data_IF_633117138934
#
_entry.id   IF_633117138934
#
_cell.length_a   1.000
_cell.length_b   1.000
_cell.length_c   1.000
_cell.angle_alpha   90.00
_cell.angle_beta   90.00
_cell.angle_gamma   90.00
#
_symmetry.space_group_name_H-M   'P 1'
#
loop_
_entity.id
_entity.type
_entity.pdbx_description
1 polymer ?
#
# COMPACT_ATOMS: atom_id res chain seq x y z
N UNK A 1 1.19 -10.34 -22.82
CA UNK A 1 -0.10 -9.67 -23.71
C UNK A 1 -0.87 -8.89 -22.23
N UNK A 2 -1.54 -7.82 -22.92
CA UNK A 2 -2.20 -6.75 -22.15
C UNK A 2 -2.86 -7.59 -21.15
N UNK A 3 -3.15 -7.03 -19.66
CA UNK A 3 -3.84 -8.05 -18.76
C UNK A 3 -5.19 -7.91 -18.10
N UNK A 4 -5.73 -8.86 -18.26
CA UNK A 4 -6.90 -8.96 -18.10
C UNK A 4 -7.65 -7.66 -16.57
N UNK A 5 -6.59 -7.48 -15.67
CA UNK A 5 -7.23 -6.94 -15.07
C UNK A 5 -6.27 -5.38 -14.93
N UNK A 6 -6.52 -5.30 -16.22
CA UNK A 6 -6.32 -3.74 -16.96
C UNK A 6 -7.10 -3.38 -17.46
N UNK A 7 -7.45 -2.11 -17.41
CA UNK A 7 -8.00 -1.06 -18.68
C UNK A 7 -7.07 -1.22 -19.53
N UNK A 8 -7.34 -1.17 -21.30
CA UNK A 8 -6.74 -0.81 -22.52
C UNK A 8 -6.73 0.57 -22.79
N UNK A 9 -5.79 1.34 -22.69
CA UNK A 9 -5.82 2.28 -23.05
C UNK A 9 -5.44 2.96 -25.04
N UNK A 10 -6.06 3.08 -25.63
CA UNK A 10 -5.16 2.80 -27.37
C UNK A 10 -5.60 3.94 -27.48
N UNK A 11 -4.76 4.63 -28.97
CA UNK A 11 -4.96 5.68 -29.73
C UNK A 11 -4.21 5.11 -31.23
N UNK A 12 -5.16 6.00 -32.13
CA UNK A 12 -4.81 5.77 -33.68
C UNK A 12 -5.35 6.44 -34.25
N UNK A 13 -4.74 7.24 -35.05
CA UNK A 13 -5.01 8.05 -36.54
C UNK A 13 -6.39 8.45 -36.47
N UNK A 14 -7.01 9.80 -36.69
CA UNK A 14 -8.72 10.27 -36.65
C UNK A 14 -8.66 9.59 -38.16
N UNK A 15 -9.61 9.24 -38.16
CA UNK A 15 -10.34 9.72 -39.54
C UNK A 15 -11.17 10.46 -39.71
N UNK A 16 -11.33 11.84 -40.55
CA UNK A 16 -12.17 12.99 -41.03
C UNK A 16 -12.26 13.51 -39.88
N UNK A 17 -11.14 13.30 -38.97
CA UNK A 17 -11.15 14.75 -37.78
C UNK A 17 -12.01 14.31 -36.54
N UNK A 18 -13.05 12.93 -36.49
CA UNK A 18 -14.47 13.19 -35.36
C UNK A 18 -13.76 12.02 -34.68
N UNK A 19 -13.37 12.03 -33.18
CA UNK A 19 -13.25 11.34 -31.94
C UNK A 19 -14.18 10.12 -31.45
N UNK A 20 -15.22 10.70 -32.19
CA UNK A 20 -16.66 9.17 -32.41
C UNK A 20 -16.68 8.29 -33.27
N UNK A 21 -15.97 8.85 -34.58
CA UNK A 21 -16.02 7.59 -35.53
C UNK A 21 -14.75 6.50 -35.13
N UNK A 22 -13.83 7.04 -34.35
CA UNK A 22 -13.28 5.87 -34.17
C UNK A 22 -13.59 4.91 -32.89
N UNK A 23 -14.57 5.56 -31.94
CA UNK A 23 -15.43 5.05 -30.87
C UNK A 23 -16.21 3.77 -31.49
N UNK A 24 -16.90 4.54 -32.30
CA UNK A 24 -17.95 3.65 -33.56
C UNK A 24 -16.97 2.60 -34.17
N UNK A 25 -16.00 2.55 -34.54
CA UNK A 25 -15.63 1.71 -35.31
C UNK A 25 -15.00 0.64 -34.49
N UNK A 26 -14.47 0.72 -33.28
CA UNK A 26 -13.72 -0.13 -32.29
C UNK A 26 -15.23 -0.64 -31.95
N UNK A 27 -16.03 -0.21 -31.34
CA UNK A 27 -17.19 -0.55 -30.65
C UNK A 27 -18.20 -1.65 -32.04
N UNK A 28 -18.16 -1.33 -32.95
CA UNK A 28 -18.43 -2.12 -34.28
C UNK A 28 -17.60 -3.35 -34.46
N UNK A 29 -16.14 -3.37 -34.15
CA UNK A 29 -15.16 -4.43 -34.36
C UNK A 29 -15.29 -5.14 -33.17
N UNK A 30 -15.30 -5.06 -32.18
CA UNK A 30 -15.61 -5.82 -30.61
C UNK A 30 -16.84 -6.46 -30.49
N UNK A 31 -17.94 -5.52 -30.98
CA UNK A 31 -19.70 -5.88 -30.54
C UNK A 31 -19.86 -5.29 -29.42
N UNK A 32 -21.05 -5.75 -29.03
CA UNK A 32 -21.94 -5.01 -27.69
C UNK A 32 -21.42 -5.65 -26.16
N UNK A 33 -20.69 -6.46 -26.18
CA UNK A 33 -20.71 -7.53 -24.91
C UNK A 33 -18.79 -6.38 -24.29
N UNK A 34 -18.16 -5.71 -25.05
CA UNK A 34 -16.96 -5.01 -24.68
C UNK A 34 -17.53 -3.90 -23.95
N UNK A 35 -17.37 -3.28 -22.84
CA UNK A 35 -17.16 -1.99 -22.24
C UNK A 35 -16.20 -1.06 -22.95
N UNK A 36 -16.52 -0.06 -23.49
CA UNK A 36 -15.57 0.90 -24.13
C UNK A 36 -15.97 2.56 -23.94
N UNK A 37 -15.41 2.89 -23.80
CA UNK A 37 -15.66 5.05 -23.55
C UNK A 37 -14.75 5.38 -24.90
N UNK A 38 -14.85 6.54 -25.28
CA UNK A 38 -13.97 8.07 -25.51
C UNK A 38 -12.82 8.29 -24.51
N UNK A 39 -11.55 8.38 -24.81
CA UNK A 39 -10.68 8.87 -23.95
C UNK A 39 -10.17 10.37 -24.92
N UNK A 40 -10.31 11.59 -23.96
CA UNK A 40 -9.80 12.68 -24.16
C UNK A 40 -8.29 12.92 -24.56
N UNK A 41 -7.31 13.18 -25.67
CA UNK A 41 -5.95 13.42 -25.61
C UNK A 41 -5.90 14.80 -25.92
N UNK A 42 -5.50 16.13 -25.28
CA UNK A 42 -5.66 17.36 -25.48
C UNK A 42 -4.52 17.66 -26.61
N UNK A 43 -4.60 18.72 -26.96
CA UNK A 43 -3.86 19.75 -27.90
C UNK A 43 -2.62 19.75 -27.21
N UNK A 44 -1.22 19.06 -26.95
CA UNK A 44 0.06 19.85 -26.80
C UNK A 44 1.09 19.95 -27.22
N UNK A 45 2.11 20.88 -27.05
CA UNK A 45 3.25 21.56 -28.10
C UNK A 45 4.39 19.84 -27.45
N UNK A 46 4.53 19.81 -28.84
CA UNK A 46 5.54 18.35 -28.85
C UNK A 46 6.67 18.74 -28.59
N UNK A 47 7.19 19.78 -28.89
CA UNK A 47 7.91 19.95 -29.25
C UNK A 47 9.31 19.69 -30.29
N UNK A 48 10.67 19.48 -29.92
CA UNK A 48 11.75 18.39 -30.71
C UNK A 48 11.27 16.94 -30.65
N UNK A 49 11.77 16.64 -31.97
CA UNK A 49 11.94 14.91 -31.63
C UNK A 49 12.93 14.56 -30.31
N UNK A 50 13.86 15.13 -30.49
CA UNK A 50 14.92 15.15 -29.26
C UNK A 50 14.02 15.01 -28.21
N UNK A 51 13.50 15.84 -27.57
CA UNK A 51 12.88 16.38 -26.41
C UNK A 51 11.63 15.19 -25.91
N UNK A 52 10.72 14.59 -26.84
CA UNK A 52 9.75 13.23 -27.51
C UNK A 52 10.56 11.86 -27.05
N UNK A 53 12.56 11.63 -27.87
CA UNK A 53 12.67 10.65 -27.16
C UNK A 53 13.02 10.67 -25.62
N UNK A 54 13.56 11.79 -25.19
CA UNK A 54 13.83 11.67 -23.88
C UNK A 54 12.85 11.45 -23.17
N UNK A 55 11.52 12.00 -23.58
CA UNK A 55 10.05 11.66 -22.66
C UNK A 55 9.78 10.09 -22.93
N UNK A 56 9.79 9.71 -24.24
CA UNK A 56 9.57 8.35 -24.46
C UNK A 56 10.45 7.04 -23.76
N UNK A 57 11.76 7.97 -23.07
CA UNK A 57 12.65 6.93 -22.30
C UNK A 57 12.20 6.58 -20.48
N UNK A 58 11.77 8.44 -20.12
CA UNK A 58 11.87 8.59 -19.20
C UNK A 58 10.22 8.07 -18.85
N UNK A 59 9.05 8.29 -19.54
CA UNK A 59 7.80 8.19 -19.36
C UNK A 59 7.37 6.80 -18.78
N UNK A 60 8.14 5.93 -18.93
CA UNK A 60 7.90 4.51 -18.53
C UNK A 60 7.90 4.10 -17.41
N UNK A 61 9.55 5.02 -16.44
CA UNK A 61 10.12 5.04 -15.51
C UNK A 61 8.90 5.78 -14.61
N UNK A 62 8.14 7.12 -15.16
CA UNK A 62 7.54 7.31 -13.92
C UNK A 62 5.97 6.89 -14.33
N UNK A 63 5.68 6.40 -15.01
CA UNK A 63 4.60 5.35 -15.25
C UNK A 63 4.18 4.75 -14.14
N UNK A 64 5.54 3.63 -13.82
CA UNK A 64 5.75 2.83 -13.24
C UNK A 64 5.53 3.16 -11.28
N UNK A 65 6.29 4.69 -11.19
CA UNK A 65 6.46 4.84 -10.20
C UNK A 65 4.76 5.75 -9.67
N UNK A 66 4.05 6.26 -10.30
CA UNK A 66 3.12 6.49 -10.25
C UNK A 66 1.63 5.36 -10.00
N UNK A 67 2.02 4.69 -10.44
CA UNK A 67 1.30 3.15 -10.20
C UNK A 67 1.57 2.65 -9.36
N UNK A 68 2.14 2.25 -8.58
CA UNK A 68 3.26 2.46 -7.27
C UNK A 68 2.86 3.01 -6.16
N UNK A 69 2.56 4.47 -6.41
CA UNK A 69 2.08 5.75 -5.24
C UNK A 69 0.38 5.17 -4.98
N UNK A 70 0.02 4.64 -6.24
CA UNK A 70 -1.46 4.68 -6.41
C UNK A 70 -2.08 3.03 -5.89
N UNK A 71 -0.79 2.09 -6.15
CA UNK A 71 -1.17 1.06 -5.26
C UNK A 71 -0.97 0.99 -3.70
N UNK A 72 0.35 1.27 -3.35
CA UNK A 72 0.58 2.03 -1.86
C UNK A 72 -0.73 2.79 -1.10
N UNK A 73 -1.47 3.63 -1.89
CA UNK A 73 -2.54 4.50 -0.96
C UNK A 73 -3.66 3.39 -1.00
N UNK A 74 -4.08 2.62 -1.70
CA UNK A 74 -4.91 1.20 -1.89
C UNK A 74 -4.55 0.49 -0.84
N UNK A 75 -3.55 0.13 -0.90
CA UNK A 75 -3.05 -0.99 0.51
C UNK A 75 -3.42 -0.19 1.88
N UNK A 76 -2.71 0.92 1.86
CA UNK A 76 -3.30 1.89 3.09
C UNK A 76 -4.94 1.77 3.53
N UNK A 77 -5.32 2.03 2.69
CA UNK A 77 -6.84 1.92 2.73
C UNK A 77 -7.07 0.70 3.14
N UNK A 78 -7.10 -0.78 2.50
CA UNK A 78 -6.94 -1.58 2.66
C UNK A 78 -6.62 -1.68 4.15
N UNK A 79 -5.31 -1.91 4.41
CA UNK A 79 -4.90 -1.76 5.78
C UNK A 79 -5.61 -1.50 7.11
N UNK A 80 -6.65 -0.11 7.09
CA UNK A 80 -7.06 1.21 7.89
C UNK A 80 -8.89 0.44 8.00
N UNK A 81 -9.57 -0.21 6.97
CA UNK A 81 -10.37 -0.65 6.93
C UNK A 81 -10.40 -2.59 6.88
N UNK A 82 -9.51 -2.65 7.67
CA UNK A 82 -8.97 -4.29 7.94
C UNK A 82 -9.56 -5.24 6.60
N UNK A 83 -9.31 -4.55 5.66
CA UNK A 83 -9.61 -5.56 4.81
C UNK A 83 -11.01 -5.77 3.91
N UNK A 84 -12.34 -5.22 4.16
CA UNK A 84 -13.23 -4.97 4.73
C UNK A 84 -13.76 -4.76 2.88
N UNK A 85 -13.95 -5.39 2.03
CA UNK A 85 -14.05 -4.91 0.37
C UNK A 85 -15.33 -3.98 0.39
N UNK A 86 -16.25 -3.65 1.37
CA UNK A 86 -17.35 -2.92 1.28
C UNK A 86 -16.86 -1.50 1.31
N UNK A 87 -15.84 -1.67 3.18
CA UNK A 87 -15.62 -0.47 3.16
C UNK A 87 -14.25 0.42 2.35
N UNK A 88 -13.52 -1.13 1.83
CA UNK A 88 -12.72 -0.93 0.58
C UNK A 88 -13.49 0.41 -1.03
N UNK A 89 -14.34 -0.39 -1.14
CA UNK A 89 -15.11 0.18 -2.19
C UNK A 89 -15.68 1.84 -1.98
N UNK A 90 -16.23 1.92 -0.38
CA UNK A 90 -16.43 3.08 0.20
C UNK A 90 -15.69 4.31 0.19
N UNK A 91 -13.96 3.70 0.42
CA UNK A 91 -13.03 4.84 0.58
C UNK A 91 -12.34 4.95 -0.93
N UNK A 92 -12.02 4.00 -1.38
CA UNK A 92 -11.13 4.03 -2.79
C UNK A 92 -11.86 4.51 -4.15
N UNK A 93 -12.03 5.75 -3.97
CA UNK A 93 -13.15 6.66 -4.34
C UNK A 93 -12.20 7.85 -5.92
N UNK A 94 -12.62 8.28 -6.62
CA UNK A 94 -11.96 9.13 -7.27
C UNK A 94 -13.05 10.37 -7.82
N UNK A 95 -12.85 11.48 -7.44
CA UNK A 95 -13.69 12.80 -7.53
C UNK A 95 -15.45 11.84 -6.90
N UNK A 96 -15.40 11.05 -5.70
CA UNK A 96 -16.38 10.36 -4.96
C UNK A 96 -17.34 9.73 -6.10
N UNK A 97 -16.87 9.12 -7.09
CA UNK A 97 -17.30 7.73 -8.02
C UNK A 97 -16.47 6.79 -8.07
N UNK A 98 -16.64 5.74 -8.10
CA UNK A 98 -15.77 4.44 -8.51
C UNK A 98 -14.61 4.66 -9.45
N UNK A 99 -13.64 4.29 -9.71
CA UNK A 99 -12.49 4.36 -10.24
C UNK A 99 -12.90 3.92 -12.15
N UNK A 100 -14.12 2.52 -12.03
CA UNK A 100 -13.86 2.66 -13.47
C UNK A 100 -14.85 3.52 -13.80
N UNK A 101 -16.13 4.17 -13.08
CA UNK A 101 -16.85 5.06 -13.39
C UNK A 101 -16.42 6.09 -13.79
N UNK A 102 -15.49 6.57 -12.98
CA UNK A 102 -14.25 7.66 -13.23
C UNK A 102 -13.65 7.34 -14.61
N UNK A 103 -13.13 6.19 -15.34
CA UNK A 103 -12.65 6.07 -16.75
C UNK A 103 -13.25 6.22 -17.82
N UNK A 104 -14.22 5.31 -17.63
CA UNK A 104 -15.33 4.65 -18.29
C UNK A 104 -16.74 5.69 -18.70
N UNK A 105 -17.13 6.12 -17.47
CA UNK A 105 -18.29 7.28 -17.19
C UNK A 105 -19.76 6.97 -17.95
N UNK A 106 -20.15 5.58 -18.10
CA UNK A 106 -21.36 5.25 -18.93
C UNK A 106 -21.90 6.11 -19.98
N UNK A 107 -20.60 6.59 -20.94
CA UNK A 107 -20.89 7.69 -22.13
C UNK A 107 -20.13 9.25 -21.51
N UNK A 108 -19.46 9.33 -20.98
CA UNK A 108 -18.80 10.66 -20.34
C UNK A 108 -17.36 10.35 -20.18
N UNK A 109 -16.88 9.60 -19.75
CA UNK A 109 -15.77 8.88 -19.53
C UNK A 109 -14.51 9.78 -18.85
N UNK A 110 -13.29 9.73 -18.92
CA UNK A 110 -12.12 10.15 -18.66
C UNK A 110 -11.91 11.29 -19.35
N UNK A 111 -11.92 13.36 -18.84
CA UNK A 111 -11.42 13.88 -19.52
C UNK A 111 -10.69 15.16 -18.91
N UNK A 112 -10.04 15.59 -19.74
CA UNK A 112 -8.27 16.07 -19.35
C UNK A 112 -8.59 17.70 -18.46
N UNK A 113 -8.26 17.55 -17.72
CA UNK A 113 -8.34 18.54 -16.48
C UNK A 113 -7.32 18.97 -17.19
N UNK A 114 -8.04 20.54 -17.77
CA UNK A 114 -7.73 21.49 -18.71
C UNK A 114 -7.53 22.56 -17.91
N UNK A 115 -8.04 23.15 -16.87
CA UNK A 115 -7.23 24.29 -15.59
C UNK A 115 -6.64 23.95 -14.78
N UNK A 116 -6.12 22.41 -14.50
CA UNK A 116 -5.01 22.04 -14.11
C UNK A 116 -3.48 21.87 -14.70
N UNK A 117 -3.80 21.44 -15.98
CA UNK A 117 -2.72 21.15 -16.86
C UNK A 117 -2.71 22.08 -18.31
N UNK A 118 -3.59 22.97 -18.64
CA UNK A 118 -3.63 23.52 -19.87
C UNK A 118 -3.92 22.73 -20.99
N UNK A 119 -4.11 23.60 -22.32
CA UNK A 119 -3.93 23.30 -23.58
C UNK A 119 -3.20 23.49 -23.85
N UNK A 120 -2.31 23.44 -25.20
CA UNK A 120 -1.21 23.72 -25.67
C UNK A 120 -0.07 24.25 -25.27
N UNK A 121 0.32 23.78 -23.72
CA UNK A 121 1.47 23.79 -22.88
C UNK A 121 2.29 22.94 -23.79
N UNK A 122 3.60 22.80 -23.36
CA UNK A 122 4.67 22.07 -23.66
C UNK A 122 4.48 20.77 -22.65
N UNK A 123 4.72 19.65 -23.48
CA UNK A 123 4.40 18.56 -23.10
C UNK A 123 5.56 18.20 -21.65
N UNK A 124 6.35 18.47 -21.39
CA UNK A 124 7.32 18.56 -20.56
C UNK A 124 7.33 19.09 -19.40
N UNK A 125 6.58 20.24 -19.74
CA UNK A 125 6.13 20.83 -18.29
C UNK A 125 5.18 20.60 -17.75
N UNK A 126 4.26 19.85 -18.58
CA UNK A 126 2.87 19.06 -17.96
C UNK A 126 3.06 18.11 -17.21
N UNK A 127 4.02 16.93 -18.01
CA UNK A 127 5.05 16.11 -17.16
C UNK A 127 5.79 16.28 -16.01
N UNK A 128 6.47 17.13 -15.73
CA UNK A 128 7.41 17.67 -14.64
C UNK A 128 6.57 18.32 -13.56
N UNK A 129 5.38 18.92 -13.70
CA UNK A 129 4.22 19.47 -12.76
C UNK A 129 3.63 18.05 -12.20
N UNK A 130 2.98 17.19 -13.29
CA UNK A 130 2.36 16.10 -12.64
C UNK A 130 3.56 15.28 -11.63
N UNK A 131 4.79 15.14 -12.18
CA UNK A 131 5.56 14.52 -11.30
C UNK A 131 5.77 15.44 -9.80
N UNK A 132 6.11 16.73 -9.92
CA UNK A 132 6.26 17.56 -8.72
C UNK A 132 4.90 17.35 -7.70
N UNK A 133 3.71 17.47 -8.10
CA UNK A 133 2.29 16.84 -7.52
C UNK A 133 2.44 16.04 -7.06
N UNK A 134 2.64 14.75 -7.84
CA UNK A 134 3.03 12.86 -7.37
C UNK A 134 4.01 12.83 -6.21
N UNK A 135 4.41 13.35 -6.24
CA UNK A 135 5.42 13.73 -5.26
C UNK A 135 5.01 14.35 -3.77
N UNK A 136 4.45 15.57 -4.55
CA UNK A 136 3.88 16.06 -2.46
C UNK A 136 2.58 15.24 -1.90
N UNK A 137 2.19 14.68 -3.08
CA UNK A 137 1.06 13.30 -2.03
C UNK A 137 1.85 12.65 -1.49
N UNK A 138 2.67 12.04 -2.14
CA UNK A 138 3.49 10.73 -1.46
C UNK A 138 4.54 11.71 0.04
N UNK A 139 4.90 12.33 -0.43
CA UNK A 139 5.30 12.70 0.61
C UNK A 139 4.61 13.22 1.86
N UNK A 140 3.33 14.35 1.75
CA UNK A 140 2.55 14.01 2.97
C UNK A 140 1.63 13.01 3.24
N UNK A 141 1.24 11.69 2.52
CA UNK A 141 1.01 10.74 3.16
C UNK A 141 1.82 9.46 3.95
N UNK A 142 3.26 9.62 3.65
CA UNK A 142 4.52 9.72 4.15
C UNK A 142 4.01 10.06 5.60
N UNK A 143 4.40 11.20 5.88
CA UNK A 143 4.73 12.24 7.05
C UNK A 143 3.12 11.42 7.95
N UNK A 144 1.98 11.52 7.57
CA UNK A 144 0.51 11.36 7.96
C UNK A 144 1.17 9.22 8.69
N UNK A 145 1.51 8.74 7.81
CA UNK A 145 1.45 7.66 8.44
C UNK A 145 1.98 7.21 9.03
N UNK A 146 3.69 7.84 9.16
CA UNK A 146 4.80 8.00 10.38
C UNK A 146 4.11 8.03 11.15
N UNK A 147 3.24 8.89 11.83
CA UNK A 147 2.41 9.69 13.00
C UNK A 147 2.15 8.92 13.45
N UNK A 148 0.83 8.26 12.51
CA UNK A 148 -0.40 7.20 13.19
C UNK A 148 0.59 5.39 13.50
N UNK A 149 1.26 5.42 12.79
CA UNK A 149 2.42 4.05 13.22
C UNK A 149 3.08 3.96 14.32
N UNK A 150 3.64 5.30 14.81
CA UNK A 150 4.33 5.90 16.07
C UNK A 150 3.30 5.61 17.49
N UNK A 151 2.03 6.02 17.36
CA UNK A 151 0.91 6.08 18.41
C UNK A 151 0.38 4.96 18.45
N UNK A 152 0.22 4.35 17.08
CA UNK A 152 -0.31 2.57 17.11
C UNK A 152 0.58 1.63 17.99
N UNK A 153 2.19 1.72 17.68
CA UNK A 153 2.87 1.24 18.23
C UNK A 153 3.09 1.63 19.68
N UNK A 154 3.03 2.59 20.34
CA UNK A 154 3.32 2.72 21.54
C UNK A 154 1.33 2.25 22.34
N UNK A 155 0.68 2.25 21.24
CA UNK A 155 -0.41 1.92 22.21
C UNK A 155 -0.62 0.02 22.20
N UNK A 156 0.10 -0.52 21.13
CA UNK A 156 0.46 -1.95 21.17
C UNK A 156 1.30 -2.59 22.63
N UNK A 157 2.23 -1.79 22.64
CA UNK A 157 3.21 -2.09 23.22
C UNK A 157 2.67 -2.19 24.92
N UNK A 158 2.01 -1.14 25.35
CA UNK A 158 0.84 -1.06 26.82
C UNK A 158 -0.34 -1.70 26.84
N UNK A 159 -0.86 -2.15 25.77
CA UNK A 159 -1.84 -3.49 25.96
C UNK A 159 -1.29 -4.69 25.72
N UNK A 160 0.11 -4.98 25.28
CA UNK A 160 0.99 -5.85 25.57
C UNK A 160 0.95 -6.15 27.32
N UNK A 161 1.84 -4.96 27.50
CA UNK A 161 2.12 -5.17 29.42
C UNK A 161 1.17 -5.16 29.93
N UNK A 162 -0.53 -4.95 29.28
CA UNK A 162 -1.63 -5.31 30.06
C UNK A 162 -1.71 -6.86 30.10
N UNK A 163 -1.86 -7.31 29.14
CA UNK A 163 -2.34 -9.03 28.40
C UNK A 163 -1.32 -10.20 28.41
N UNK A 164 -0.39 -10.01 28.82
CA UNK A 164 0.38 -11.05 29.13
C UNK A 164 0.28 -11.70 30.62
N UNK A 165 0.73 -13.35 30.58
CA UNK A 165 0.65 -13.98 32.01
C UNK A 165 1.15 -13.27 32.81
N UNK A 166 1.06 -13.79 34.24
CA UNK A 166 1.22 -13.33 35.65
C UNK A 166 2.73 -13.05 36.05
N UNK A 167 3.73 -13.98 35.20
CA UNK A 167 5.65 -14.06 35.07
C UNK A 167 5.94 -12.70 34.38
N UNK A 168 4.40 -11.61 33.36
CA UNK A 168 5.29 -10.28 32.78
C UNK A 168 4.42 -9.94 32.68
N UNK A 169 3.17 -9.62 33.13
CA UNK A 169 2.13 -8.82 32.53
C UNK A 169 2.20 -7.38 33.96
N UNK A 170 1.36 -6.37 33.67
CA UNK A 170 1.60 -5.65 34.47
C UNK A 170 0.89 -5.87 35.66
N UNK A 171 1.22 -6.06 37.35
CA UNK A 171 0.31 -6.34 38.44
C UNK A 171 -0.01 -5.10 39.32
N UNK A 172 -0.25 -3.75 38.32
CA UNK A 172 -0.83 -2.81 39.00
C UNK A 172 -2.19 -2.99 39.35
N UNK A 173 -2.80 -3.95 38.74
CA UNK A 173 -4.73 -3.83 38.47
C UNK A 173 -4.50 -5.43 39.62
N UNK A 174 -3.82 -6.30 39.59
CA UNK A 174 -3.55 -7.32 40.68
C UNK A 174 -3.51 -7.36 41.88
N UNK A 175 -2.26 -6.77 42.10
CA UNK A 175 -1.44 -6.13 43.85
C UNK A 175 -2.59 -5.40 44.37
N UNK A 176 -3.04 -5.98 45.78
CA UNK A 176 -3.37 -5.18 46.06
C UNK A 176 -2.93 -4.16 47.82
N UNK A 177 -2.87 -3.12 48.20
CA UNK A 177 -2.00 -2.48 49.23
C UNK A 177 -2.23 -3.55 50.49
N UNK A 178 -3.25 -3.67 50.50
CA UNK A 178 -3.40 -5.06 51.78
C UNK A 178 -2.42 -6.24 51.45
N UNK A 179 -2.22 -6.63 50.43
CA UNK A 179 -0.65 -7.69 50.24
C UNK A 179 0.71 -7.37 50.70
N UNK A 180 0.82 -6.37 50.69
CA UNK A 180 1.81 -5.73 51.33
C UNK A 180 2.21 -4.98 52.50
N UNK A 181 3.63 -5.67 52.80
CA UNK A 181 4.30 -5.07 54.64
C UNK A 181 4.11 -3.63 54.12
N UNK A 182 3.59 -1.99 54.52
CA UNK A 182 3.73 -1.26 54.69
C UNK A 182 4.86 -0.58 55.28
N UNK A 183 5.14 0.25 54.99
CA UNK A 183 6.72 1.29 55.17
C UNK A 183 7.88 0.79 56.49
N UNK A 184 7.71 -0.94 56.24
CA UNK A 184 8.73 -1.15 56.98
C UNK A 184 10.24 -0.79 56.52
N UNK A 185 11.09 -0.68 57.40
CA UNK A 185 12.56 -0.68 57.07
C UNK A 185 13.17 -1.84 57.02
N UNK A 186 12.90 -2.56 57.69
CA UNK A 186 13.99 -4.43 57.55
C UNK A 186 13.32 -5.06 56.74
N UNK A 187 11.72 -5.09 56.87
CA UNK A 187 10.88 -6.05 56.08
C UNK A 187 10.37 -5.85 54.60
N UNK A 188 10.34 -6.38 53.34
CA UNK A 188 9.72 -6.20 52.09
C UNK A 188 8.99 -7.16 51.58
N UNK A 189 7.81 -7.06 51.00
CA UNK A 189 7.08 -8.13 50.35
C UNK A 189 7.45 -8.35 48.95
N UNK A 190 7.72 -9.51 48.78
CA UNK A 190 8.12 -9.91 47.36
C UNK A 190 6.74 -10.43 46.60
N UNK A 191 6.76 -9.86 45.41
CA UNK A 191 5.99 -10.87 44.48
C UNK A 191 6.29 -11.73 43.60
N UNK A 192 6.08 -13.21 43.72
CA UNK A 192 6.51 -14.25 43.14
C UNK A 192 5.17 -15.15 42.08
N UNK A 193 5.73 -14.93 41.08
CA UNK A 193 5.21 -15.93 39.95
C UNK A 193 5.84 -17.58 39.91
N UNK A 194 5.05 -18.30 40.60
CA UNK A 194 4.86 -19.55 40.43
C UNK A 194 4.21 -19.92 39.66
N UNK A 195 5.06 -21.49 38.87
CA UNK A 195 4.38 -22.23 37.87
C UNK A 195 3.96 -23.18 38.78
N UNK A 196 2.37 -23.10 37.68
CA UNK A 196 1.38 -24.09 38.51
C UNK A 196 1.86 -25.35 39.06
N UNK A 197 2.71 -26.16 37.94
CA UNK A 197 3.03 -27.35 38.37
C UNK A 197 3.90 -27.33 39.20
N UNK A 198 5.10 -26.36 39.94
CA UNK A 198 5.89 -26.19 41.20
C UNK A 198 5.29 -25.51 42.10
N UNK A 199 4.20 -25.06 42.65
CA UNK A 199 3.28 -24.45 43.55
C UNK A 199 2.84 -25.20 44.85
N UNK A 200 3.14 -26.66 44.58
CA UNK A 200 3.24 -27.57 45.60
C UNK A 200 4.99 -27.42 46.43
N UNK A 201 5.72 -27.52 45.52
CA UNK A 201 7.49 -27.09 45.76
C UNK A 201 7.40 -26.31 46.18
N UNK A 202 6.95 -24.87 45.95
CA UNK A 202 7.08 -23.59 46.60
C UNK A 202 6.72 -23.66 48.27
N UNK A 203 5.32 -23.90 48.32
CA UNK A 203 4.63 -23.76 49.89
C UNK A 203 5.77 -25.12 50.28
N UNK A 204 6.28 -25.92 50.04
CA UNK A 204 6.80 -26.54 50.68
C UNK A 204 8.44 -26.02 51.27
N UNK A 205 9.25 -25.13 50.46
CA UNK A 205 10.18 -24.87 50.40
C UNK A 205 10.81 -23.50 50.49
N UNK A 206 9.40 -22.49 50.24
CA UNK A 206 9.82 -20.49 50.35
C UNK A 206 10.45 -20.34 51.58
N UNK A 207 9.94 -20.45 52.85
CA UNK A 207 10.69 -20.35 54.32
C UNK A 207 12.07 -21.14 54.35
N UNK A 208 12.67 -22.08 53.39
CA UNK A 208 13.64 -22.27 53.69
C UNK A 208 14.56 -22.12 52.79
N UNK A 209 14.62 -20.98 51.73
CA UNK A 209 15.45 -20.65 50.57
C UNK A 209 16.42 -19.80 51.01
N UNK A 210 16.04 -19.07 51.73
CA UNK A 210 16.98 -18.35 52.65
C UNK A 210 17.05 -18.08 54.15
N UNK A 211 17.90 -17.79 54.59
CA UNK A 211 17.64 -17.08 56.52
C UNK A 211 16.72 -15.95 56.27
N UNK A 212 15.60 -15.44 57.15
CA UNK A 212 15.00 -14.51 57.40
C UNK A 212 14.28 -13.88 56.84
N UNK A 213 13.39 -15.15 56.16
CA UNK A 213 12.33 -15.12 55.46
C UNK A 213 10.90 -15.85 56.51
N UNK A 214 10.31 -14.46 56.59
CA UNK A 214 8.88 -14.85 57.35
C UNK A 214 8.21 -16.04 57.38
N UNK A 215 8.19 -16.91 58.39
CA UNK A 215 7.42 -18.10 58.17
C UNK A 215 5.55 -17.65 57.93
N UNK A 216 4.69 -18.37 57.38
CA UNK A 216 3.59 -18.30 57.18
C UNK A 216 3.05 -16.74 56.17
N UNK A 217 4.28 -16.39 55.79
CA UNK A 217 4.18 -15.05 54.85
C UNK A 217 3.25 -15.36 53.80
N UNK A 218 3.14 -16.28 52.77
CA UNK A 218 3.20 -16.69 51.50
C UNK A 218 1.50 -16.35 51.35
N UNK A 219 0.78 -15.75 50.38
CA UNK A 219 -0.44 -15.60 50.53
C UNK A 219 -0.64 -15.96 48.59
N UNK A 220 -1.76 -16.18 48.56
CA UNK A 220 -2.20 -16.37 46.65
C UNK A 220 -2.83 -15.02 46.63
N UNK A 221 -2.59 -14.35 45.64
CA UNK A 221 -3.12 -13.17 44.94
C UNK A 221 -4.22 -13.48 44.00
N UNK A 222 -3.32 -14.47 43.03
CA UNK A 222 -3.97 -14.43 41.35
C UNK A 222 -3.50 -15.69 41.07
N UNK A 223 -4.27 -16.29 39.73
CA UNK A 223 -3.59 -17.41 39.16
C UNK A 223 -4.08 -17.12 37.82
N UNK A 224 -3.07 -17.40 36.44
CA UNK A 224 -3.71 -17.44 35.53
C UNK A 224 -3.48 -18.80 34.71
N UNK A 225 -3.40 -19.41 33.46
CA UNK A 225 -3.18 -20.66 32.72
C UNK A 225 -1.97 -21.02 33.46
N UNK A 226 -1.23 -20.30 33.81
CA UNK A 226 0.08 -21.10 33.63
C UNK A 226 0.42 -20.93 35.25
N UNK A 227 0.45 -19.53 36.06
CA UNK A 227 1.37 -19.11 36.97
C UNK A 227 0.07 -18.79 38.20
N UNK A 228 0.51 -19.19 38.97
CA UNK A 228 -0.18 -18.60 40.38
C UNK A 228 0.95 -17.45 41.19
N UNK A 229 0.08 -16.12 41.48
CA UNK A 229 1.50 -14.96 41.94
C UNK A 229 1.00 -15.12 43.19
N UNK A 230 2.42 -15.21 43.82
CA UNK A 230 1.96 -15.73 45.61
C UNK A 230 2.91 -14.61 46.18
N UNK A 231 2.76 -13.74 47.33
CA UNK A 231 3.75 -12.95 48.13
C UNK A 231 4.38 -13.97 48.76
N UNK A 232 5.71 -13.52 49.63
CA UNK A 232 6.18 -14.12 50.67
C UNK A 232 6.85 -12.62 51.35
N UNK A 233 6.87 -12.63 52.25
CA UNK A 233 7.78 -11.32 53.14
C UNK A 233 8.97 -11.79 54.01
N UNK A 234 9.78 -11.11 53.36
CA UNK A 234 11.25 -11.59 53.84
C UNK A 234 11.79 -9.66 54.56
N UNK A 235 12.89 -10.15 55.21
CA UNK A 235 14.02 -8.89 54.88
C UNK A 235 14.50 -8.73 54.09
N UNK A 236 14.75 -7.22 54.05
CA UNK A 236 15.51 -6.59 52.48
C UNK A 236 16.91 -6.93 52.18
N UNK A 237 17.80 -7.36 53.51
CA UNK A 237 18.96 -7.50 53.34
C UNK A 237 19.18 -8.95 52.69
N UNK A 238 18.45 -10.13 53.11
CA UNK A 238 18.43 -10.87 52.28
C UNK A 238 18.05 -11.22 50.66
N UNK A 239 17.05 -9.88 50.32
CA UNK A 239 16.51 -9.79 49.02
C UNK A 239 17.29 -10.58 47.93
N UNK A 240 18.18 -10.39 47.39
CA UNK A 240 18.86 -10.43 46.26
C UNK A 240 19.89 -12.09 46.33
N UNK A 241 19.64 -12.29 47.52
CA UNK A 241 19.86 -13.69 47.94
C UNK A 241 19.08 -14.65 47.61
N UNK A 242 17.62 -14.18 48.36
CA UNK A 242 16.02 -14.53 48.07
C UNK A 242 15.49 -14.76 46.47
N UNK A 243 16.44 -13.87 45.50
CA UNK A 243 15.63 -13.83 44.54
C UNK A 243 17.00 -14.86 43.02
N UNK A 244 17.89 -14.94 44.17
CA UNK A 244 18.76 -15.90 43.56
C UNK A 244 18.10 -17.18 43.38
N UNK A 245 17.68 -17.89 45.07
CA UNK A 245 17.33 -19.30 45.09
C UNK A 245 16.06 -19.32 44.23
N UNK A 246 15.07 -17.99 44.44
CA UNK A 246 13.86 -18.61 43.56
C UNK A 246 14.31 -18.83 41.82
N UNK A 247 15.36 -18.28 41.29
CA UNK A 247 15.80 -18.57 40.07
C UNK A 247 16.08 -20.19 40.17
N UNK A 248 17.25 -20.35 40.81
CA UNK A 248 17.36 -22.06 40.84
C UNK A 248 16.32 -22.79 40.93
N UNK A 249 15.31 -22.62 41.47
CA UNK A 249 13.80 -23.48 41.29
C UNK A 249 13.46 -22.84 40.60
N UNK A 250 13.24 -22.18 39.75
CA UNK A 250 12.49 -21.61 38.78
C UNK A 250 11.34 -20.91 39.24
N UNK A 251 11.63 -20.24 40.52
CA UNK A 251 10.30 -19.07 40.48
C UNK A 251 11.19 -17.98 40.36
N UNK A 252 10.03 -16.68 39.54
CA UNK A 252 10.08 -15.85 39.08
C UNK A 252 9.59 -14.51 39.98
N UNK A 253 10.24 -13.61 40.58
CA UNK A 253 10.50 -13.13 41.31
C UNK A 253 10.00 -11.51 40.42
N UNK A 254 8.83 -10.78 40.83
CA UNK A 254 8.45 -9.98 39.94
C UNK A 254 8.89 -8.50 40.65
N UNK A 255 9.42 -7.36 40.09
CA UNK A 255 9.59 -5.98 40.72
C UNK A 255 8.45 -5.73 40.02
N UNK A 256 8.07 -4.96 41.63
CA UNK A 256 6.71 -4.27 42.07
C UNK A 256 6.93 -3.49 43.07
N UNK A 257 6.49 -2.55 43.20
CA UNK A 257 6.37 -1.60 44.26
C UNK A 257 5.24 -1.02 43.84
N UNK A 258 4.50 -0.35 45.13
CA UNK A 258 2.98 -0.34 45.21
C UNK A 258 3.42 1.29 45.17
N UNK A 259 2.30 1.91 44.30
CA UNK A 259 1.73 3.21 44.39
C UNK A 259 0.55 3.92 43.91
N UNK A 260 0.17 4.42 45.20
CA UNK A 260 -1.44 4.40 44.69
C UNK A 260 -1.67 5.43 43.66
N UNK A 261 -0.68 6.07 42.87
CA UNK A 261 -1.17 6.67 41.76
C UNK A 261 -0.87 5.98 40.24
N UNK A 262 -0.44 4.75 40.91
CA UNK A 262 0.48 4.58 39.55
C UNK A 262 -0.22 3.73 38.63
N UNK A 263 -1.45 3.28 38.86
CA UNK A 263 -2.57 2.14 38.40
C UNK A 263 -3.60 3.48 37.58
N UNK A 264 -3.95 4.95 38.11
CA UNK A 264 -4.51 5.80 37.39
C UNK A 264 -3.96 6.36 36.50
N UNK A 265 -2.57 6.55 36.83
CA UNK A 265 -1.86 6.98 35.56
C UNK A 265 -2.01 6.12 34.59
N UNK A 266 -1.37 4.85 34.82
CA UNK A 266 -1.44 3.50 33.88
C UNK A 266 -2.70 3.79 33.02
N UNK A 267 -4.08 3.58 33.37
CA UNK A 267 -5.27 3.89 32.86
C UNK A 267 -5.07 5.04 31.93
N UNK A 268 -5.22 6.36 32.91
CA UNK A 268 -5.18 7.37 31.91
C UNK A 268 -3.94 7.79 30.79
N UNK A 269 -2.81 7.46 30.84
CA UNK A 269 -1.99 6.98 29.51
C UNK A 269 -2.34 6.27 28.43
N UNK A 270 -3.30 5.05 29.03
CA UNK A 270 -3.10 4.22 28.27
C UNK A 270 -4.94 4.85 27.45
N UNK A 271 -5.81 5.58 27.81
CA UNK A 271 -7.14 6.06 27.67
C UNK A 271 -6.92 7.28 26.88
N UNK A 272 -5.21 7.87 26.95
CA UNK A 272 -5.49 9.20 26.51
C UNK A 272 -4.62 8.88 25.27
N UNK A 273 -3.77 7.41 24.67
CA UNK A 273 -3.63 7.12 23.52
C UNK A 273 -4.01 6.53 23.03
N UNK A 274 -5.47 5.92 23.24
CA UNK A 274 -6.35 5.39 22.34
C UNK A 274 -7.61 6.54 21.74
N UNK A 275 -7.56 7.57 22.36
CA UNK A 275 -8.09 8.74 21.65
C UNK A 275 -7.26 8.81 21.29
N UNK A 276 -6.08 9.20 20.57
CA UNK A 276 -4.89 10.01 19.77
C UNK A 276 -4.71 8.61 18.83
N UNK A 277 -4.56 7.63 19.13
CA UNK A 277 -4.38 6.85 18.00
C UNK A 277 -5.62 6.86 16.79
N UNK A 278 -7.04 7.03 17.88
CA UNK A 278 -8.11 6.61 16.94
C UNK A 278 -8.56 8.21 16.36
N UNK A 279 -8.15 9.30 16.31
CA UNK A 279 -8.15 10.63 15.72
C UNK A 279 -7.07 10.76 14.89
N UNK A 280 -6.31 9.98 15.38
CA UNK A 280 -4.71 10.05 13.55
C UNK A 280 -5.59 9.08 13.18
N UNK A 281 -6.20 7.60 12.93
CA UNK A 281 -6.37 7.40 11.99
C UNK A 281 -7.56 7.64 11.34
N UNK A 282 -8.19 8.57 12.04
CA UNK A 282 -9.46 8.88 10.79
C UNK A 282 -9.01 9.96 10.39
N UNK A 283 -7.89 10.97 10.70
CA UNK A 283 -7.00 11.80 9.49
C UNK A 283 -6.48 11.16 8.62
N UNK A 284 -6.04 10.25 9.20
CA UNK A 284 -5.00 9.41 8.09
C UNK A 284 -5.71 8.61 7.10
N UNK A 285 -7.40 8.16 7.49
CA UNK A 285 -8.09 7.19 6.62
C UNK A 285 -8.60 8.85 5.18
N UNK A 286 -9.17 10.32 6.06
CA UNK A 286 -9.17 11.04 5.25
C UNK A 286 -8.33 11.67 4.31
N UNK A 287 -7.22 11.77 4.60
CA UNK A 287 -6.50 11.99 3.60
C UNK A 287 -5.96 11.36 2.81
N UNK A 288 -5.63 10.02 3.05
CA UNK A 288 -5.55 8.58 2.20
C UNK A 288 -6.43 9.07 1.36
N UNK A 289 -7.63 9.15 1.36
CA UNK A 289 -8.69 8.68 0.24
C UNK A 289 -8.88 10.48 -0.40
N UNK A 290 -8.57 11.58 -0.14
CA UNK A 290 -8.07 12.56 -0.73
C UNK A 290 -6.49 11.76 -2.02
N UNK A 291 -6.03 11.80 -1.30
CA UNK A 291 -4.57 11.55 -1.91
C UNK A 291 -4.98 10.03 -2.78
N UNK A 292 -5.85 9.14 -2.84
CA UNK A 292 -5.77 8.20 -3.28
C UNK A 292 -6.56 8.92 -4.86
N UNK A 293 -7.79 9.62 -4.80
CA UNK A 293 -8.23 10.28 -5.60
C UNK A 293 -7.24 11.05 -6.43
N UNK A 294 -6.59 11.97 -5.89
CA UNK A 294 -5.48 12.57 -6.59
C UNK A 294 -4.57 12.21 -7.10
N UNK A 295 -4.31 11.06 -6.50
CA UNK A 295 -2.85 10.16 -7.68
C UNK A 295 -3.25 9.50 -8.79
N UNK A 296 -5.03 8.94 -8.55
CA UNK A 296 -5.64 8.24 -9.77
C UNK A 296 -5.48 9.26 -10.97
N UNK A 297 -6.32 10.30 -10.52
CA UNK A 297 -5.90 11.33 -11.78
C UNK A 297 -5.14 11.55 -12.04
N UNK A 298 -3.84 12.02 -11.85
CA UNK A 298 -2.55 12.10 -11.81
C UNK A 298 -1.90 10.84 -12.77
N UNK A 299 -2.29 9.80 -12.51
CA UNK A 299 -1.86 8.27 -13.18
C UNK A 299 -2.55 8.56 -14.25
N UNK A 300 -3.99 8.39 -14.24
CA UNK A 300 -4.91 8.79 -15.80
C UNK A 300 -4.41 10.02 -16.70
N UNK A 301 -3.55 11.14 -15.99
CA UNK A 301 -3.03 11.80 -17.52
C UNK A 301 -1.73 11.65 -17.16
N UNK A 302 -1.12 11.20 -16.76
CA UNK A 302 0.07 10.86 -17.22
C UNK A 302 0.16 9.25 -18.18
N UNK A 303 -0.78 9.02 -17.79
CA UNK A 303 -1.44 7.96 -19.40
C UNK A 303 -1.86 8.77 -20.72
N UNK A 304 -2.10 9.61 -20.45
CA UNK A 304 -2.85 10.23 -21.61
C UNK A 304 -1.47 11.08 -22.16
N UNK A 305 -0.41 11.48 -21.41
CA UNK A 305 0.53 11.86 -21.77
C UNK A 305 1.37 10.74 -22.69
N UNK A 306 1.36 9.85 -22.12
CA UNK A 306 2.22 9.07 -22.62
C UNK A 306 1.38 8.34 -24.11
N UNK A 307 0.22 8.27 -24.33
CA UNK A 307 -0.30 7.89 -25.30
C UNK A 307 -0.59 9.24 -26.43
N UNK A 308 -0.30 10.67 -25.62
CA UNK A 308 0.08 11.65 -26.98
C UNK A 308 1.81 11.47 -27.48
N UNK A 309 2.55 11.26 -26.67
CA UNK A 309 3.91 11.12 -26.84
C UNK A 309 4.29 10.29 -28.00
N UNK A 310 3.76 9.00 -27.58
CA UNK A 310 4.09 7.73 -28.43
C UNK A 310 3.41 7.50 -29.61
N UNK A 311 1.93 8.71 -29.67
CA UNK A 311 1.11 8.65 -30.81
C UNK A 311 1.85 9.51 -31.95
N UNK A 312 2.64 10.80 -31.32
CA UNK A 312 3.25 11.59 -31.89
C UNK A 312 4.50 10.85 -32.34
N UNK A 313 5.59 10.09 -31.90
CA UNK A 313 6.39 9.48 -32.61
C UNK A 313 5.56 8.40 -33.69
N UNK A 314 4.55 7.86 -33.41
CA UNK A 314 4.80 6.69 -34.21
C UNK A 314 3.65 7.41 -35.89
N UNK A 315 3.01 7.96 -35.40
CA UNK A 315 2.07 8.96 -36.39
C UNK A 315 2.34 9.98 -36.96
N UNK A 316 3.22 10.92 -36.29
CA UNK A 316 3.78 11.85 -36.91
C UNK A 316 2.81 13.12 -36.96
N UNK A 317 3.65 14.42 -36.78
CA UNK A 317 2.47 15.48 -37.32
C UNK A 317 1.79 15.52 -38.39
N UNK A 318 0.68 16.29 -38.36
CA UNK A 318 -0.32 17.31 -37.07
C UNK A 318 -1.02 15.75 -36.27
N UNK A 319 -1.11 16.61 -35.14
CA UNK A 319 -1.61 15.12 -33.77
C UNK A 319 -3.06 15.19 -33.60
N UNK A 320 -3.50 14.64 -34.78
CA UNK A 320 -4.94 14.65 -35.12
C UNK A 320 -5.40 12.55 -34.75
N UNK A 321 -5.24 12.33 -32.94
CA UNK A 321 -5.55 11.40 -32.98
C UNK A 321 -6.76 11.08 -31.68
N UNK A 322 -7.47 9.68 -31.79
CA UNK A 322 -8.51 9.98 -30.90
C UNK A 322 -7.69 8.83 -29.74
N UNK A 323 -8.53 8.48 -28.43
CA UNK A 323 -8.28 7.61 -27.70
C UNK A 323 -9.28 6.72 -27.65
N UNK A 324 -9.22 5.60 -27.07
CA UNK A 324 -10.02 4.80 -26.56
C UNK A 324 -9.76 3.76 -25.18
N UNK A 325 -10.81 4.18 -24.36
CA UNK A 325 -10.41 2.66 -23.41
C UNK A 325 -11.50 1.50 -23.47
N UNK A 326 -10.99 0.41 -23.35
CA UNK A 326 -11.62 -0.42 -23.55
C UNK A 326 -11.30 -1.53 -21.98
N UNK A 327 -12.56 -2.00 -21.53
CA UNK A 327 -12.23 -2.77 -19.74
C UNK A 327 -12.67 -4.19 -21.02
N UNK A 328 -11.18 -5.05 -20.75
CA UNK A 328 -11.45 -6.19 -21.69
C UNK A 328 -11.85 -7.00 -20.31
N UNK A 329 -13.24 -7.96 -20.64
CA UNK A 329 -13.64 -9.20 -19.96
C UNK A 329 -12.39 -10.37 -20.08
N UNK A 330 -12.21 -10.50 -18.85
CA UNK A 330 -11.14 -12.16 -18.39
C UNK A 330 -11.11 -13.50 -19.33
N UNK A 331 -12.60 -13.67 -19.61
CA UNK A 331 -12.86 -14.96 -20.81
C UNK A 331 -13.05 -14.40 -21.90
N UNK A 332 -12.47 -13.59 -22.25
CA UNK A 332 -12.67 -12.97 -24.15
C UNK A 332 -11.80 -12.13 -24.59
N UNK A 333 -10.56 -11.64 -23.43
CA UNK A 333 -9.71 -10.66 -23.74
C UNK A 333 -8.48 -10.83 -24.74
N UNK A 334 -8.07 -12.10 -24.74
CA UNK A 334 -7.50 -12.38 -25.69
C UNK A 334 -8.13 -12.41 -27.00
N UNK A 335 -9.48 -12.66 -27.51
CA UNK A 335 -10.37 -12.43 -28.48
C UNK A 335 -10.20 -11.03 -28.82
N UNK A 336 -10.57 -10.31 -27.93
CA UNK A 336 -10.70 -8.78 -28.07
C UNK A 336 -8.96 -8.29 -28.20
N UNK A 337 -8.32 -8.47 -27.69
CA UNK A 337 -6.97 -7.94 -28.36
C UNK A 337 -6.65 -8.54 -29.53
N UNK A 338 -6.92 -10.01 -29.96
CA UNK A 338 -6.65 -10.30 -31.49
C UNK A 338 -7.57 -9.31 -32.60
N UNK A 339 -8.93 -8.98 -31.97
CA UNK A 339 -9.68 -8.06 -32.84
C UNK A 339 -9.39 -6.77 -33.24
N UNK A 340 -9.18 -6.59 -32.16
CA UNK A 340 -8.16 -5.10 -32.10
C UNK A 340 -6.56 -5.14 -32.98
N UNK A 341 -5.80 -5.98 -32.86
CA UNK A 341 -4.70 -6.08 -33.77
C UNK A 341 -4.94 -6.39 -35.43
N UNK A 342 -5.97 -7.29 -35.87
CA UNK A 342 -6.55 -7.44 -37.02
C UNK A 342 -6.77 -5.87 -37.18
N UNK A 343 -7.92 -5.24 -36.53
CA UNK A 343 -8.18 -3.84 -36.92
C UNK A 343 -7.62 -2.89 -37.64
N UNK A 344 -5.86 -2.63 -36.54
CA UNK A 344 -5.45 -1.75 -36.62
C UNK A 344 -4.08 -2.30 -37.55
N UNK A 345 -4.04 -3.39 -38.01
CA UNK A 345 -2.72 -3.96 -39.40
C UNK A 345 -2.96 -3.56 -40.11
N UNK A 346 -3.01 -2.11 -40.40
CA UNK A 346 -2.87 -1.23 -41.53
C UNK A 346 -1.66 -0.56 -41.29
N UNK A 347 -1.91 0.03 -39.72
CA UNK A 347 -0.78 1.28 -38.99
C UNK A 347 0.26 0.51 -39.10
N UNK A 348 0.26 -0.97 -39.59
CA UNK A 348 1.81 -1.67 -39.62
C UNK A 348 2.84 -1.29 -40.67
N UNK A 349 2.37 -0.97 -41.72
CA UNK A 349 2.93 -0.37 -42.84
C UNK A 349 3.73 1.31 -42.96
N UNK A 350 2.95 1.76 -42.01
CA UNK A 350 3.46 3.35 -41.46
C UNK A 350 4.49 3.28 -40.65
N UNK A 351 4.30 2.31 -39.78
CA UNK A 351 5.37 2.07 -38.82
C UNK A 351 6.51 1.57 -39.20
N UNK A 352 6.55 0.67 -40.00
CA UNK A 352 7.65 0.03 -41.04
C UNK A 352 8.07 0.85 -42.04
N UNK A 353 9.32 1.72 -41.72
CA UNK A 353 9.87 2.06 -42.98
C UNK A 353 10.62 1.32 -44.14
N UNK A 354 10.69 1.49 -45.70
CA UNK A 354 10.53 0.76 -46.52
C UNK A 354 11.68 -0.14 -46.58
N UNK A 355 12.49 -0.92 -45.61
CA UNK A 355 13.55 -2.15 -45.53
C UNK A 355 12.91 -3.00 -45.41
N UNK A 356 11.12 -3.02 -45.24
CA UNK A 356 11.39 -5.00 -45.09
C UNK A 356 9.78 -5.21 -45.40
N UNK A 357 10.21 -5.54 -46.85
CA UNK A 357 9.61 -6.44 -47.70
C UNK A 357 10.51 -7.55 -47.38
N UNK A 358 9.11 -8.44 -46.39
CA UNK A 358 10.16 -9.85 -46.18
C UNK A 358 10.10 -10.88 -47.73
N UNK A 359 10.80 -10.65 -48.30
CA UNK A 359 11.36 -11.37 -49.68
C UNK A 359 11.01 -13.16 -49.34
N UNK A 360 10.49 -13.94 -49.77
CA UNK A 360 10.15 -15.38 -49.73
C UNK A 360 10.87 -15.90 -50.58
N UNK A 361 12.22 -16.42 -50.13
CA UNK A 361 13.57 -17.17 -50.41
C UNK A 361 14.63 -17.53 -49.49
N UNK A 362 14.27 -18.74 -49.85
CA UNK A 362 15.38 -19.60 -48.79
C UNK A 362 16.62 -19.60 -49.30
N UNK A 363 17.92 -20.09 -48.32
CA UNK A 363 18.70 -20.29 -48.61
C UNK A 363 19.98 -19.62 -47.68
N UNK A 364 20.88 -20.97 -47.12
CA UNK A 364 21.72 -20.67 -46.25
C UNK A 364 23.04 -19.30 -46.37
N UNK A 365 22.70 -18.51 -45.93
CA UNK A 365 24.87 -18.28 -45.67
C UNK A 365 24.90 -17.15 -44.25
N UNK A 366 25.93 -17.50 -43.73
CA UNK A 366 26.48 -16.86 -42.48
C UNK A 366 27.12 -15.58 -42.76
N UNK A 367 27.32 -14.87 -41.58
CA UNK A 367 27.68 -13.22 -41.49
C UNK A 367 27.25 -12.19 -40.96
N UNK A 368 26.58 -12.05 -39.96
CA UNK A 368 26.59 -10.26 -39.65
C UNK A 368 26.10 -10.80 -37.97
N UNK A 369 26.96 -11.03 -37.10
CA UNK A 369 27.34 -10.70 -35.95
C UNK A 369 27.15 -9.60 -35.59
N UNK A 370 26.65 -8.59 -34.45
CA UNK A 370 27.31 -7.45 -33.38
C UNK A 370 26.21 -6.16 -34.40
N UNK A 371 25.02 -6.15 -34.16
CA UNK A 371 24.51 -5.09 -33.69
C UNK A 371 22.63 -5.67 -32.90
N UNK A 372 22.64 -6.67 -32.00
CA UNK A 372 21.99 -7.28 -31.50
C UNK A 372 22.05 -7.56 -30.07
N UNK A 373 22.73 -6.73 -29.22
CA UNK A 373 23.01 -6.43 -27.84
C UNK A 373 21.28 -5.63 -26.87
N UNK A 374 21.70 -4.33 -27.23
CA UNK A 374 21.08 -3.40 -26.99
C UNK A 374 19.65 -3.24 -27.43
N UNK A 375 19.18 -3.25 -28.25
CA UNK A 375 17.69 -3.57 -29.24
C UNK A 375 17.38 -5.00 -28.84
N UNK A 376 17.51 -5.77 -28.36
CA UNK A 376 16.79 -6.97 -27.51
C UNK A 376 16.34 -6.79 -26.60
N UNK A 377 16.48 -6.16 -25.76
CA UNK A 377 15.38 -5.91 -24.68
C UNK A 377 14.62 -5.27 -25.48
N UNK A 378 14.13 -4.21 -26.12
CA UNK A 378 13.47 -4.16 -26.82
C UNK A 378 12.24 -4.71 -27.86
N UNK A 379 12.95 -5.66 -27.98
CA UNK A 379 12.27 -6.88 -29.15
C UNK A 379 11.34 -7.57 -28.36
N UNK A 380 11.21 -7.52 -26.64
CA UNK A 380 10.02 -8.34 -26.27
C UNK A 380 9.09 -7.76 -25.44
N UNK A 381 8.80 -6.31 -26.27
CA UNK A 381 8.00 -5.34 -25.28
C UNK A 381 6.89 -5.79 -27.41
N UNK A 382 5.98 -6.79 -26.59
CA UNK A 382 4.63 -7.17 -27.77
C UNK A 382 4.46 -5.97 -28.46
N UNK A 383 4.83 -5.68 -29.74
CA UNK A 383 5.03 -4.33 -30.27
C UNK A 383 3.67 -4.22 -31.29
N UNK A 384 2.84 -3.76 -30.86
CA UNK A 384 1.57 -3.56 -31.47
C UNK A 384 1.20 -2.62 -32.38
N UNK A 385 0.70 -2.70 -33.64
CA UNK A 385 0.49 -1.69 -34.69
C UNK A 385 0.18 -0.31 -34.29
N UNK A 386 -0.47 -0.57 -33.29
CA UNK A 386 -1.31 0.73 -32.71
C UNK A 386 -0.71 1.10 -31.15
N UNK A 387 -0.93 1.97 -30.45
CA UNK A 387 -0.49 2.56 -29.52
C UNK A 387 -1.56 1.92 -28.39
N UNK A 388 -0.54 1.29 -27.39
CA UNK A 388 -1.56 0.59 -26.22
C UNK A 388 -0.85 0.93 -25.26
N UNK A 389 -1.69 1.21 -24.31
CA UNK A 389 -1.16 1.20 -22.58
C UNK A 389 -2.05 0.83 -21.41
N UNK A 390 -1.90 0.39 -20.22
CA UNK A 390 -2.46 0.04 -19.47
C UNK A 390 -2.77 0.75 -18.13
N UNK A 391 -3.97 0.79 -17.56
CA UNK A 391 -4.59 1.34 -16.52
C UNK A 391 -5.11 0.40 -15.53
N UNK A 392 -4.11 -0.21 -14.34
CA UNK A 392 -4.93 -1.40 -13.51
C UNK A 392 -6.06 -0.65 -12.96
N UNK A 393 -6.72 -1.90 -13.13
CA UNK A 393 -8.07 -1.52 -12.19
C UNK A 393 -8.08 -1.93 -10.71
N UNK A 394 -8.55 -1.01 -10.29
CA UNK A 394 -8.90 -1.46 -8.30
C UNK A 394 -9.67 -1.93 -8.52
N UNK A 395 -9.40 -3.40 -7.69
CA UNK A 395 -9.86 -4.41 -7.17
C UNK A 395 -10.12 -4.33 -5.88
N UNK A 396 -11.36 -4.50 -5.77
CA UNK A 396 -11.68 -4.42 -4.43
C UNK A 396 -12.24 -5.38 -3.28
#
# INVERSE_FOLDING_TARGET
MPSDLSYWLISAPLKDGDPNVMLNEVHSALGKDVELASWEIPELKAGTLSSLLTLSDALPKLDSQFTTTVSKLLDTIRSLVSEDSNKVSQHARVNDRPPEEYLLGGGGGFVWDKGRWGVGGKVGEVVEALTKEMKSIESTQKQKSQSYNLAKGSLTTIQRKQQGNLSQRSLLDVVNKADLVENSEFLETLIVAVPKNLAKDWNDKYERLTSMVVPRSTQRIAADEEYVLQTVTVFRKVRDDFVHKCRENKFIVRDFKWDDSALEKQKKETAELEVEEKELWTELLRLTRINFSEAYQILAHLKTVRLFVESVLRYGLPADYAGVIVKPEPKTAVKTLRTLSEHYTYLASASRGPSTKRGKSGGATAGAEDVGGEWASVMEAEYFDFVLFEIPKVIN
#
